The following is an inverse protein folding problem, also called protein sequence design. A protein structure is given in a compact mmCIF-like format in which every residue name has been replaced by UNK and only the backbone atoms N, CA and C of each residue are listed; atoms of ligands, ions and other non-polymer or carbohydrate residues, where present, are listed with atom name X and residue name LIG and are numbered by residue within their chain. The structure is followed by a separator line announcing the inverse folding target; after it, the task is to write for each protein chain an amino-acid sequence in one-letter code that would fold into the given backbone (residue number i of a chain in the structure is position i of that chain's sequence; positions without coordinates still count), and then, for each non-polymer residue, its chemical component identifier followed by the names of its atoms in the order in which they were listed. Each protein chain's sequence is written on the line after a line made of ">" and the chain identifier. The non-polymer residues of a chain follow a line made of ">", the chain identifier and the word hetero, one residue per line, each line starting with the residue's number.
data_IF_119724995976
#
_entry.id   IF_119724995976
#
_cell.length_a   1.000
_cell.length_b   1.000
_cell.length_c   1.000
_cell.angle_alpha   90.00
_cell.angle_beta   90.00
_cell.angle_gamma   90.00
#
_symmetry.space_group_name_H-M   'P 1'
#
loop_
_entity.id
_entity.type
_entity.pdbx_description
1 polymer ?
#
# COMPACT_ATOMS: atom_id res chain seq x y z
N UNK A 1 3.32 6.05 -20.67
CA UNK A 1 2.79 6.76 -20.06
C UNK A 1 2.69 5.84 -18.94
N UNK A 2 2.50 6.80 -17.47
CA UNK A 2 2.03 5.95 -16.28
C UNK A 2 1.04 5.30 -16.23
N UNK A 3 0.94 4.22 -15.48
CA UNK A 3 -0.43 3.50 -15.41
C UNK A 3 -1.18 4.19 -14.07
N UNK A 4 -2.61 4.52 -14.14
CA UNK A 4 -2.84 4.56 -13.31
C UNK A 4 -3.77 4.00 -12.71
N UNK A 5 -3.59 3.38 -11.26
CA UNK A 5 -4.54 2.02 -10.28
C UNK A 5 -5.87 2.51 -9.94
N UNK A 6 -6.93 2.47 -10.01
CA UNK A 6 -7.86 2.98 -9.18
C UNK A 6 -8.77 1.91 -8.73
N UNK A 7 -9.11 1.97 -7.02
CA UNK A 7 -9.48 1.02 -6.35
C UNK A 7 -11.22 1.19 -6.69
N UNK A 8 -11.77 0.10 -7.02
CA UNK A 8 -13.25 0.56 -7.25
C UNK A 8 -14.59 0.06 -5.87
N UNK A 9 -15.37 0.20 -6.02
CA UNK A 9 -15.70 0.13 -4.80
C UNK A 9 -17.34 1.55 -4.60
N UNK A 10 -17.73 1.55 -3.54
CA UNK A 10 -19.57 1.96 -3.47
C UNK A 10 -19.29 3.60 -4.82
N UNK A 11 -18.39 4.47 -4.74
CA UNK A 11 -18.65 5.26 -4.99
C UNK A 11 -18.26 5.57 -6.38
N UNK A 12 -18.01 4.52 -7.38
CA UNK A 12 -17.86 4.03 -8.52
C UNK A 12 -18.69 2.82 -9.12
N UNK A 13 -19.82 2.62 -8.65
CA UNK A 13 -20.34 0.97 -8.52
C UNK A 13 -21.55 0.95 -10.05
N UNK A 14 -21.05 2.36 -10.64
CA UNK A 14 -22.07 2.30 -12.09
C UNK A 14 -20.91 2.31 -13.82
N UNK A 15 -21.77 1.55 -14.31
CA UNK A 15 -20.78 1.67 -15.29
C UNK A 15 -20.60 2.61 -16.22
N UNK A 16 -21.90 3.92 -16.10
CA UNK A 16 -21.06 5.27 -16.34
C UNK A 16 -20.19 6.17 -15.86
N UNK A 17 -20.15 5.59 -14.36
CA UNK A 17 -18.76 6.30 -13.84
C UNK A 17 -17.56 5.63 -13.79
N UNK A 18 -17.37 4.18 -13.96
CA UNK A 18 -16.45 3.37 -14.54
C UNK A 18 -15.56 4.25 -15.60
N UNK A 19 -16.79 4.07 -17.03
CA UNK A 19 -16.44 4.41 -18.07
C UNK A 19 -15.96 5.84 -18.14
N UNK A 20 -16.54 7.01 -17.25
CA UNK A 20 -15.57 8.03 -17.00
C UNK A 20 -14.29 8.44 -16.07
N UNK A 21 -14.16 7.44 -15.32
CA UNK A 21 -12.66 7.03 -14.50
C UNK A 21 -11.85 6.79 -16.40
N UNK A 22 -12.37 5.59 -16.76
CA UNK A 22 -11.55 4.91 -17.95
C UNK A 22 -11.04 5.74 -18.75
N UNK A 23 -12.03 6.70 -19.02
CA UNK A 23 -11.52 7.92 -20.20
C UNK A 23 -10.61 9.13 -19.45
N UNK A 24 -11.24 9.28 -18.41
CA UNK A 24 -9.99 10.24 -17.50
C UNK A 24 -8.73 9.59 -17.12
N UNK A 25 -8.54 8.29 -17.38
CA UNK A 25 -7.18 7.63 -17.68
C UNK A 25 -6.89 6.37 -16.62
N UNK A 26 -7.87 6.10 -16.36
CA UNK A 26 -7.67 4.79 -15.07
C UNK A 26 -7.28 3.46 -16.35
N UNK A 27 -6.33 2.76 -15.75
CA UNK A 27 -5.63 1.15 -16.19
C UNK A 27 -5.65 0.24 -16.18
N UNK A 28 -5.73 0.03 -14.48
CA UNK A 28 -6.24 -0.89 -13.64
C UNK A 28 -7.05 -0.64 -12.69
N UNK A 29 -8.28 -1.05 -12.47
CA UNK A 29 -9.07 -1.31 -11.48
C UNK A 29 -8.90 -2.13 -10.62
N UNK A 30 -8.60 -1.75 -9.34
CA UNK A 30 -7.96 -2.84 -7.66
C UNK A 30 -9.47 -2.74 -7.35
N UNK A 31 -9.60 -4.28 -6.71
CA UNK A 31 -10.37 -4.95 -5.91
C UNK A 31 -10.37 -5.18 -4.51
N UNK A 32 -10.52 -4.98 -3.51
CA UNK A 32 -9.57 -4.63 -2.00
C UNK A 32 -10.39 -5.49 -1.13
N UNK A 33 -9.99 -6.95 -1.13
CA UNK A 33 -11.04 -8.08 -0.49
C UNK A 33 -10.65 -7.59 1.09
N UNK A 34 -10.47 -6.99 1.48
CA UNK A 34 -10.38 -6.26 3.09
C UNK A 34 -12.31 -6.25 2.86
N UNK A 35 -12.63 -5.67 2.19
CA UNK A 35 -14.29 -5.34 2.18
C UNK A 35 -14.99 -5.71 1.20
N UNK A 36 -16.24 -5.93 1.49
CA UNK A 36 -17.30 -6.64 0.37
C UNK A 36 -17.24 -8.15 0.08
N UNK A 37 -18.46 -8.50 -0.50
CA UNK A 37 -18.32 -10.21 -0.64
C UNK A 37 -17.79 -10.55 -1.81
N UNK A 38 -17.90 -12.10 -2.43
CA UNK A 38 -17.63 -12.02 -3.31
C UNK A 38 -18.84 -12.33 -4.18
N UNK A 39 -20.01 -11.72 -3.89
CA UNK A 39 -21.68 -10.94 -5.12
C UNK A 39 -21.17 -9.54 -5.90
N UNK A 40 -20.21 -8.86 -4.46
CA UNK A 40 -19.97 -7.59 -4.77
C UNK A 40 -18.70 -7.42 -5.83
N UNK A 41 -17.53 -8.31 -5.24
CA UNK A 41 -16.69 -7.94 -6.26
C UNK A 41 -16.85 -8.92 -7.50
N UNK A 42 -17.91 -9.69 -8.08
CA UNK A 42 -18.43 -10.17 -9.13
C UNK A 42 -18.65 -9.30 -9.62
N UNK A 43 -19.72 -8.02 -9.47
CA UNK A 43 -20.72 -7.56 -9.70
C UNK A 43 -19.97 -6.51 -10.70
N UNK A 44 -18.83 -5.61 -9.42
CA UNK A 44 -17.91 -4.73 -9.48
C UNK A 44 -16.93 -5.30 -11.40
N UNK A 45 -16.23 -6.63 -11.36
CA UNK A 45 -15.49 -7.14 -12.01
C UNK A 45 -16.44 -6.95 -13.60
N UNK A 46 -17.32 -7.53 -13.35
CA UNK A 46 -18.63 -7.37 -14.68
C UNK A 46 -18.76 -5.61 -15.19
N UNK A 47 -19.19 -5.03 -14.00
CA UNK A 47 -18.96 -3.43 -14.79
C UNK A 47 -17.67 -2.90 -15.04
N UNK A 48 -16.70 -3.32 -14.67
CA UNK A 48 -15.51 -2.66 -15.01
C UNK A 48 -15.44 -3.52 -16.33
N UNK A 49 -15.66 -4.39 -16.92
CA UNK A 49 -15.70 -5.06 -18.53
C UNK A 49 -16.42 -4.38 -19.34
N UNK A 50 -17.81 -3.87 -18.87
CA UNK A 50 -18.53 -3.05 -19.92
C UNK A 50 -18.02 -2.26 -19.87
N UNK A 51 -17.61 -1.52 -19.11
CA UNK A 51 -17.40 -0.08 -19.13
C UNK A 51 -15.90 0.55 -19.84
N UNK A 52 -14.95 -0.84 -19.67
CA UNK A 52 -14.09 -1.34 -20.72
C UNK A 52 -14.20 -1.46 -22.01
N UNK A 53 -15.71 -2.30 -22.53
CA UNK A 53 -15.88 -2.40 -23.55
C UNK A 53 -16.64 -1.45 -24.23
N UNK A 54 -17.18 -0.41 -23.46
CA UNK A 54 -18.29 0.94 -24.10
C UNK A 54 -17.00 1.94 -24.18
N UNK A 55 -16.00 1.95 -23.52
CA UNK A 55 -15.03 2.83 -23.79
C UNK A 55 -14.13 2.55 -25.29
N UNK A 56 -14.28 1.53 -25.45
CA UNK A 56 -13.25 0.29 -25.94
C UNK A 56 -11.91 0.74 -26.21
N UNK A 57 -11.52 0.66 -24.53
CA UNK A 57 -10.22 1.01 -24.00
C UNK A 57 -9.70 -0.35 -22.69
N UNK A 58 -8.75 -0.75 -23.01
CA UNK A 58 -8.32 -1.71 -22.30
C UNK A 58 -8.14 -1.65 -20.55
N UNK A 59 -8.45 -2.34 -19.83
CA UNK A 59 -8.55 -2.29 -18.51
C UNK A 59 -8.05 -3.30 -17.63
N UNK A 60 -7.22 -3.44 -17.20
CA UNK A 60 -7.03 -4.62 -16.18
C UNK A 60 -7.15 -4.67 -14.78
N UNK A 61 -8.04 -5.90 -14.06
CA UNK A 61 -8.27 -6.23 -12.80
C UNK A 61 -7.16 -6.41 -11.98
N UNK A 62 -7.24 -5.90 -10.66
CA UNK A 62 -5.99 -6.00 -9.85
C UNK A 62 -7.31 -6.97 -8.22
N UNK A 63 -6.86 -7.54 -8.13
CA UNK A 63 -7.37 -8.62 -6.41
C UNK A 63 -6.63 -7.89 -5.59
N UNK A 64 -6.56 -7.30 -4.57
CA UNK A 64 -5.86 -7.23 -3.37
C UNK A 64 -6.02 -7.89 -2.44
N UNK A 65 -5.43 -8.89 -2.22
CA UNK A 65 -5.63 -9.80 -0.73
C UNK A 65 -5.19 -9.39 0.41
N UNK A 66 -6.18 -9.27 1.31
CA UNK A 66 -5.90 -8.47 2.81
C UNK A 66 -4.92 -8.91 3.17
N UNK A 67 -4.34 -9.80 3.45
CA UNK A 67 -3.20 -10.39 4.25
C UNK A 67 -3.38 -10.63 6.18
N UNK A 68 -1.91 -10.93 6.34
CA UNK A 68 -2.63 -11.16 7.84
C UNK A 68 -1.80 -9.66 8.66
N UNK A 69 -3.31 -9.24 9.21
CA UNK A 69 -2.86 -7.64 10.52
C UNK A 69 -3.40 -8.44 11.61
N UNK A 70 -2.26 -7.82 12.80
CA UNK A 70 -2.18 -8.37 13.91
C UNK A 70 -3.79 -7.35 14.33
N UNK A 71 -4.78 -7.68 15.24
CA UNK A 71 -5.80 -6.80 15.35
C UNK A 71 -6.09 -6.73 16.46
N UNK A 72 -7.07 -5.89 17.56
CA UNK A 72 -7.55 -5.92 18.39
C UNK A 72 -8.81 -7.12 18.12
N UNK A 73 -8.99 -7.72 19.59
CA UNK A 73 -10.34 -8.70 20.19
C UNK A 73 -11.19 -7.35 19.79
N UNK A 74 -12.39 -8.07 20.73
CA UNK A 74 -13.72 -7.87 20.26
C UNK A 74 -13.78 -7.22 21.78
N UNK A 75 -13.97 -6.17 21.80
CA UNK A 75 -14.33 -4.77 23.06
C UNK A 75 -16.12 -4.54 22.70
N UNK A 76 -16.49 -5.01 24.17
CA UNK A 76 -18.12 -4.63 23.84
C UNK A 76 -18.32 -3.34 23.66
N UNK A 77 -17.68 -2.12 24.52
CA UNK A 77 -17.72 -1.19 24.34
C UNK A 77 -16.56 -0.12 23.86
N UNK A 78 -16.63 0.94 22.96
CA UNK A 78 -15.60 2.16 22.79
C UNK A 78 -14.93 2.55 24.29
N UNK A 79 -13.37 1.56 24.46
CA UNK A 79 -12.67 2.66 25.45
C UNK A 79 -11.81 3.74 25.47
N UNK A 80 -12.37 4.74 26.27
CA UNK A 80 -11.10 6.05 26.49
C UNK A 80 -10.04 5.94 27.05
N UNK A 81 -9.08 5.83 26.53
CA UNK A 81 -7.40 5.83 26.83
C UNK A 81 -6.52 7.33 26.96
N UNK A 82 -6.13 7.46 28.43
CA UNK A 82 -5.54 8.79 28.26
C UNK A 82 -3.60 8.52 28.39
N UNK A 83 -2.99 9.97 28.25
CA UNK A 83 -1.59 9.51 28.29
C UNK A 83 -0.88 9.40 29.67
N UNK A 84 -0.11 8.49 29.69
CA UNK A 84 0.05 8.07 31.49
C UNK A 84 -0.34 6.84 31.65
N UNK A 85 -1.95 6.67 31.00
CA UNK A 85 -2.55 5.49 31.74
C UNK A 85 -1.84 4.04 31.37
N UNK A 86 -2.20 3.19 32.42
CA UNK A 86 -1.63 1.79 32.39
C UNK A 86 -2.40 1.40 31.51
N UNK A 87 -1.72 0.41 30.21
CA UNK A 87 -2.33 -0.38 29.12
C UNK A 87 -1.67 -1.82 29.12
N UNK A 88 -2.54 -3.32 29.27
CA UNK A 88 -2.27 -4.66 29.20
C UNK A 88 -2.47 -5.34 28.01
N UNK A 89 -2.01 -5.25 26.65
CA UNK A 89 -2.05 -6.23 25.54
C UNK A 89 -2.34 -7.71 26.36
N UNK A 90 -3.17 -8.72 25.50
CA UNK A 90 -3.65 -9.78 25.70
C UNK A 90 -3.50 -10.40 24.79
N UNK A 91 -2.86 -11.69 24.86
CA UNK A 91 -2.93 -12.71 23.53
C UNK A 91 -4.61 -13.36 23.76
N UNK A 92 -5.35 -13.26 22.67
CA UNK A 92 -6.43 -13.77 22.88
C UNK A 92 -6.16 -15.52 22.83
N UNK A 93 -5.12 -16.07 22.07
CA UNK A 93 -5.08 -17.66 22.02
C UNK A 93 -4.81 -18.15 23.60
N UNK A 94 -4.77 -17.29 24.42
CA UNK A 94 -4.36 -17.67 25.70
C UNK A 94 -5.26 -17.54 26.70
N UNK A 95 -6.61 -18.19 26.52
CA UNK A 95 -7.67 -18.67 27.77
C UNK A 95 -7.17 -19.09 29.23
N UNK A 96 -6.10 -19.09 29.35
CA UNK A 96 -5.01 -19.59 30.33
C UNK A 96 -4.37 -18.94 31.10
N UNK A 97 -4.31 -17.73 31.01
CA UNK A 97 -3.66 -16.57 31.80
C UNK A 97 -3.97 -15.56 33.13
N UNK A 98 -3.50 -16.56 33.64
CA UNK A 98 -3.54 -15.16 35.49
C UNK A 98 -3.80 -14.16 35.37
N UNK A 99 -4.77 -13.15 35.35
CA UNK A 99 -5.00 -11.98 35.25
C UNK A 99 -4.04 -11.15 36.08
N UNK A 100 -3.20 -10.33 35.97
CA UNK A 100 -1.93 -9.40 36.10
C UNK A 100 -1.97 -9.10 37.96
N UNK A 101 -1.11 -9.62 38.40
CA UNK A 101 -1.51 -9.34 39.91
C UNK A 101 -1.15 -7.89 40.07
N UNK A 102 0.02 -7.28 39.73
CA UNK A 102 -0.19 -5.94 39.96
C UNK A 102 -1.01 -5.53 39.17
N UNK A 103 -2.17 -4.29 38.77
CA UNK A 103 -2.80 -3.35 37.92
C UNK A 103 -2.79 -1.76 39.04
N UNK A 104 -2.90 -0.79 37.99
CA UNK A 104 -3.35 0.30 38.55
C UNK A 104 -4.89 0.23 38.16
N UNK A 105 -5.32 1.11 39.35
CA UNK A 105 -6.67 1.15 39.53
C UNK A 105 -7.47 1.41 37.54
N UNK A 106 -6.84 2.07 37.48
CA UNK A 106 -7.55 2.73 35.71
C UNK A 106 -6.79 2.09 34.86
N UNK A 107 -6.15 0.86 34.97
CA UNK A 107 -5.88 0.40 34.04
C UNK A 107 -6.67 -0.28 33.11
N UNK A 108 -6.41 -0.33 31.57
CA UNK A 108 -6.92 -1.00 30.46
C UNK A 108 -6.66 -2.11 30.13
N UNK A 109 -7.23 -3.78 30.07
CA UNK A 109 -6.63 -4.55 29.32
C UNK A 109 -7.32 -4.67 27.63
N UNK A 110 -6.71 -4.97 26.90
CA UNK A 110 -7.18 -4.91 25.58
C UNK A 110 -6.87 -6.37 25.13
N UNK A 111 -7.61 -6.95 24.28
CA UNK A 111 -7.19 -8.05 24.00
C UNK A 111 -6.83 -7.97 21.94
N UNK A 112 -5.37 -8.90 21.92
CA UNK A 112 -5.15 -8.65 20.62
C UNK A 112 -5.00 -10.21 20.13
N UNK A 113 -5.57 -10.58 18.72
CA UNK A 113 -5.64 -11.78 18.10
C UNK A 113 -4.24 -12.65 17.96
N UNK A 114 -3.20 -12.00 18.33
CA UNK A 114 -2.01 -12.16 18.05
C UNK A 114 -1.48 -12.51 19.27
N UNK A 115 -0.36 -13.38 20.23
CA UNK A 115 0.07 -13.02 20.87
C UNK A 115 1.50 -12.82 20.72
N UNK A 116 1.43 -11.13 21.13
CA UNK A 116 2.78 -10.29 20.94
C UNK A 116 3.92 -10.72 22.29
N UNK A 117 3.59 -11.07 23.41
CA UNK A 117 4.39 -11.08 24.64
C UNK A 117 6.09 -11.93 23.99
N UNK A 118 5.63 -13.00 23.68
CA UNK A 118 7.27 -13.55 23.02
C UNK A 118 8.25 -12.77 22.12
N UNK A 119 7.37 -12.11 21.52
CA UNK A 119 8.34 -11.01 20.40
C UNK A 119 8.58 -9.91 20.44
N UNK A 120 7.86 -9.11 21.65
CA UNK A 120 7.54 -7.94 21.55
C UNK A 120 9.03 -7.44 23.27
N UNK A 121 9.78 -6.72 22.88
CA UNK A 121 10.94 -6.20 24.09
C UNK A 121 10.43 -4.82 24.49
N UNK A 122 11.38 -4.65 26.12
CA UNK A 122 10.64 -3.28 26.57
C UNK A 122 11.42 -2.56 25.97
N UNK A 123 10.62 -0.96 25.77
CA UNK A 123 11.35 -0.09 24.91
C UNK A 123 10.64 -0.06 23.35
N UNK A 124 9.60 -0.99 23.40
CA UNK A 124 9.07 -1.06 21.94
C UNK A 124 7.86 -0.14 22.09
N UNK A 125 7.52 0.02 20.72
CA UNK A 125 6.45 0.94 20.77
C UNK A 125 5.27 0.26 20.37
N UNK A 126 4.02 0.20 20.77
CA UNK A 126 3.06 -0.21 19.88
C UNK A 126 2.28 0.73 19.52
N UNK A 127 1.53 0.44 17.92
CA UNK A 127 1.02 1.58 17.19
C UNK A 127 -0.96 0.89 17.35
N UNK A 128 -1.59 1.25 17.44
CA UNK A 128 -3.04 1.12 17.61
C UNK A 128 -3.68 2.01 16.27
N UNK A 129 -4.92 1.61 15.94
CA UNK A 129 -5.46 2.02 14.80
C UNK A 129 -4.34 2.68 13.26
N UNK A 130 -3.94 2.48 12.83
CA UNK A 130 -2.57 2.86 12.10
C UNK A 130 -1.83 4.32 12.67
N UNK A 131 -1.82 4.45 13.95
CA UNK A 131 -1.31 4.93 14.61
C UNK A 131 -1.87 6.19 15.01
N UNK A 132 -3.03 5.97 15.01
CA UNK A 132 -3.69 6.88 16.54
C UNK A 132 -3.79 6.94 17.44
N UNK A 133 -2.95 5.52 17.97
CA UNK A 133 -2.86 5.63 19.42
C UNK A 133 -1.10 5.04 19.16
N UNK A 134 -0.86 5.18 20.40
CA UNK A 134 0.59 4.94 20.53
C UNK A 134 0.83 4.64 21.97
N UNK A 135 1.45 3.30 22.66
CA UNK A 135 1.86 2.47 23.72
C UNK A 135 3.30 2.49 23.60
N UNK A 136 3.77 2.43 24.70
CA UNK A 136 5.38 2.56 24.87
C UNK A 136 5.56 1.06 26.14
N UNK A 137 5.88 0.10 25.45
CA UNK A 137 6.22 -0.87 26.16
C UNK A 137 7.24 -0.98 27.56
N UNK A 138 6.71 -1.08 28.70
CA UNK A 138 7.42 -0.58 29.89
C UNK A 138 7.67 -2.37 30.28
N UNK A 139 6.97 -3.44 30.17
CA UNK A 139 7.52 -5.07 30.67
C UNK A 139 6.91 -5.62 29.85
N UNK A 140 7.35 -7.32 29.42
CA UNK A 140 7.05 -7.87 28.99
C UNK A 140 6.44 -9.06 30.33
N UNK A 141 5.55 -9.40 31.22
CA UNK A 141 5.65 -10.36 32.23
C UNK A 141 4.52 -11.44 32.34
N UNK A 142 4.62 -12.76 32.68
CA UNK A 142 3.40 -13.32 32.30
C UNK A 142 2.56 -13.54 31.04
N UNK A 143 3.29 -13.35 30.50
CA UNK A 143 2.96 -13.43 29.04
C UNK A 143 1.87 -12.34 28.92
N UNK A 144 2.10 -11.00 29.57
CA UNK A 144 1.10 -9.96 28.99
C UNK A 144 2.32 -8.84 28.51
N UNK A 145 2.02 -7.61 27.94
CA UNK A 145 2.37 -6.46 27.55
C UNK A 145 2.67 -5.57 27.75
N UNK A 146 3.24 -5.39 29.26
CA UNK A 146 2.75 -3.72 30.07
C UNK A 146 3.47 -2.70 29.40
N UNK A 147 2.13 -1.71 28.82
CA UNK A 147 2.49 -0.50 28.05
C UNK A 147 1.80 0.82 29.27
N UNK A 148 2.67 1.82 28.84
CA UNK A 148 2.28 3.25 29.01
C UNK A 148 1.68 3.73 27.92
N UNK A 149 0.68 4.63 28.09
CA UNK A 149 -0.30 5.26 27.14
C UNK A 149 1.15 6.95 26.90
N UNK A 150 1.21 6.07 25.37
CA UNK A 150 1.93 7.83 25.15
C UNK A 150 0.97 8.88 23.99
N UNK A 151 0.06 8.45 23.32
CA UNK A 151 -0.91 9.08 22.68
C UNK A 151 -2.12 8.22 23.01
N UNK A 152 -3.21 8.92 23.82
CA UNK A 152 -4.47 8.47 23.70
C UNK A 152 -5.40 8.88 22.75
N UNK A 153 -6.24 7.98 23.45
CA UNK A 153 -7.79 8.57 22.41
C UNK A 153 -8.76 7.14 22.42
N UNK A 154 -9.82 7.34 21.80
CA UNK A 154 -11.20 6.30 21.98
C UNK A 154 -10.41 4.26 21.09
N UNK A 155 -10.05 3.47 21.82
CA UNK A 155 -9.91 2.62 21.52
C UNK A 155 -11.07 1.75 20.61
N UNK A 156 -11.49 1.14 19.93
CA UNK A 156 -12.27 0.99 18.83
C UNK A 156 -11.91 -0.94 18.54
N UNK A 157 -13.32 -1.95 18.49
CA UNK A 157 -13.01 -3.02 18.39
C UNK A 157 -12.24 -3.62 17.05
N UNK A 158 -11.40 -4.73 16.87
CA UNK A 158 -10.73 -4.72 15.41
C UNK A 158 -10.01 -3.87 15.00
N UNK A 159 -9.47 -3.03 15.56
CA UNK A 159 -8.51 -2.08 14.98
C UNK A 159 -7.19 -2.53 14.64
N UNK A 160 -6.40 -2.70 13.50
CA UNK A 160 -4.91 -2.80 13.70
C UNK A 160 -4.19 -2.77 14.76
N UNK A 161 -3.06 -3.43 15.11
CA UNK A 161 -1.95 -3.38 16.17
C UNK A 161 -0.85 -3.62 14.97
N UNK A 162 -0.12 -2.39 15.42
CA UNK A 162 1.41 -2.50 14.47
C UNK A 162 2.64 -2.05 15.66
N UNK A 163 3.94 -3.43 15.33
CA UNK A 163 5.24 -2.97 16.28
C UNK A 163 5.88 -2.84 15.92
N UNK A 164 6.48 -1.65 15.20
CA UNK A 164 7.35 -1.05 14.43
C UNK A 164 8.68 -1.61 14.85
N UNK A 165 9.43 -2.28 13.78
CA UNK A 165 10.87 -3.14 13.98
C UNK A 165 10.89 -4.20 14.64
N UNK A 166 9.65 -5.16 14.70
CA UNK A 166 9.62 -6.19 15.48
C UNK A 166 8.94 -6.89 14.19
N UNK A 167 9.54 -8.34 14.40
CA UNK A 167 9.37 -9.36 12.76
C UNK A 167 8.32 -10.48 13.86
N UNK A 168 7.06 -10.04 13.52
CA UNK A 168 6.04 -10.96 13.97
C UNK A 168 6.04 -12.51 13.13
N UNK A 169 6.13 -13.25 13.54
CA UNK A 169 6.10 -14.98 12.72
C UNK A 169 4.60 -15.24 12.44
N UNK A 170 3.99 -14.51 12.08
CA UNK A 170 2.83 -14.16 11.50
C UNK A 170 2.75 -14.86 9.62
N UNK A 171 2.22 -15.86 9.39
CA UNK A 171 1.73 -16.24 7.70
C UNK A 171 1.50 -15.39 6.76
N UNK A 172 2.02 -15.11 6.03
CA UNK A 172 2.06 -14.13 4.96
C UNK A 172 0.28 -14.27 4.28
N UNK A 173 -0.23 -15.16 4.02
CA UNK A 173 -1.51 -15.75 3.68
C UNK A 173 -2.03 -16.53 4.51
N UNK A 174 -3.29 -16.03 5.14
CA UNK A 174 -4.21 -16.00 6.13
C UNK A 174 -5.21 -17.21 4.92
N UNK A 175 -6.15 -18.22 5.97
CA UNK A 175 -6.99 -19.05 4.94
C UNK A 175 -7.94 -18.14 4.10
N UNK A 176 -8.05 -17.02 4.78
CA UNK A 176 -8.69 -16.07 3.55
C UNK A 176 -8.57 -15.61 2.62
N UNK A 177 -7.36 -15.45 2.73
CA UNK A 177 -6.51 -14.56 1.97
C UNK A 177 -6.31 -16.19 0.30
N UNK A 178 -6.44 -17.34 1.34
CA UNK A 178 -5.57 -18.33 0.18
C UNK A 178 -7.50 -18.85 -0.17
N UNK A 179 -8.57 -18.68 0.25
CA UNK A 179 -10.00 -18.69 -0.37
C UNK A 179 -10.27 -17.81 -2.04
N UNK A 180 -9.68 -16.24 -1.62
CA UNK A 180 -9.84 -15.52 -1.63
C UNK A 180 -8.85 -14.97 -3.41
N UNK A 181 -8.27 -15.45 -3.23
CA UNK A 181 -7.06 -16.02 -4.08
C UNK A 181 -7.65 -16.85 -5.48
N UNK A 182 -8.42 -18.06 -5.05
CA UNK A 182 -8.92 -19.08 -5.68
C UNK A 182 -10.08 -18.36 -6.30
N UNK A 183 -11.38 -17.55 -5.66
CA UNK A 183 -11.87 -16.99 -6.06
C UNK A 183 -11.70 -15.72 -6.80
N UNK A 184 -10.53 -15.04 -7.08
CA UNK A 184 -9.95 -14.29 -7.85
C UNK A 184 -9.38 -14.80 -8.90
N UNK A 185 -9.10 -15.98 -9.01
CA UNK A 185 -9.04 -16.97 -9.74
C UNK A 185 -9.82 -16.87 -11.01
N UNK A 186 -11.06 -17.46 -10.25
CA UNK A 186 -12.01 -17.64 -11.31
C UNK A 186 -13.09 -16.16 -11.98
N UNK A 187 -12.57 -14.64 -11.32
CA UNK A 187 -12.81 -13.61 -12.04
C UNK A 187 -11.82 -13.31 -12.78
N UNK A 188 -11.00 -14.13 -13.27
CA UNK A 188 -9.92 -13.89 -14.50
C UNK A 188 -9.21 -12.41 -14.34
N UNK A 189 -9.05 -12.47 -13.25
CA UNK A 189 -8.09 -10.96 -12.63
C UNK A 189 -6.78 -11.17 -13.85
N UNK A 190 -6.47 -9.98 -13.58
CA UNK A 190 -4.86 -9.22 -14.22
C UNK A 190 -3.61 -10.14 -13.61
N UNK A 191 -4.03 -9.29 -12.22
CA UNK A 191 -2.93 -9.12 -10.89
C UNK A 191 -3.76 -9.77 -10.47
N UNK A 192 -2.88 -10.31 -9.13
CA UNK A 192 -3.10 -10.43 -7.78
C UNK A 192 -1.95 -9.99 -6.92
N UNK A 193 -2.38 -8.82 -5.85
CA UNK A 193 -1.58 -8.45 -4.67
C UNK A 193 -1.08 -9.20 -3.89
N UNK A 194 -0.03 -9.49 -3.58
CA UNK A 194 0.20 -9.95 -2.04
C UNK A 194 0.77 -9.15 -0.87
N UNK A 195 -0.33 -8.81 0.01
CA UNK A 195 -0.50 -7.66 1.12
C UNK A 195 1.22 -8.68 2.41
N UNK A 196 1.80 -8.09 2.81
CA UNK A 196 2.69 -7.97 4.07
C UNK A 196 3.72 -9.33 3.15
N UNK A 197 4.51 -8.99 1.99
CA UNK A 197 5.11 -9.95 1.34
C UNK A 197 6.72 -9.76 2.51
N UNK A 198 7.40 -10.91 2.78
CA UNK A 198 8.18 -11.06 3.43
C UNK A 198 9.42 -12.00 2.62
N UNK A 199 8.91 -12.78 1.97
CA UNK A 199 9.92 -13.48 1.26
C UNK A 199 9.23 -13.60 0.19
N UNK A 200 10.39 -14.25 -0.46
CA UNK A 200 10.21 -14.99 -1.97
C UNK A 200 9.39 -16.41 -2.03
N UNK A 201 9.01 -17.03 -0.92
CA UNK A 201 8.12 -18.21 -0.35
C UNK A 201 6.87 -17.97 -0.47
N UNK A 202 6.66 -16.75 0.28
CA UNK A 202 5.41 -16.06 -0.09
C UNK A 202 5.18 -15.52 -1.15
N UNK A 203 5.30 -15.28 -1.97
CA UNK A 203 5.27 -14.99 -3.59
C UNK A 203 5.09 -16.66 -4.22
N UNK A 204 5.86 -17.53 -3.76
CA UNK A 204 5.97 -18.23 -4.28
C UNK A 204 4.15 -19.77 -4.21
N UNK A 205 4.53 -19.57 -2.80
CA UNK A 205 3.22 -20.43 -2.36
C UNK A 205 1.61 -19.76 -2.77
N UNK A 206 1.68 -17.89 -2.78
CA UNK A 206 0.70 -17.88 -4.06
C UNK A 206 0.71 -18.20 -5.67
N UNK A 207 1.34 -18.63 -5.96
CA UNK A 207 1.29 -18.90 -7.14
C UNK A 207 1.26 -20.26 -6.96
N UNK A 208 1.70 -20.79 -6.28
CA UNK A 208 0.91 -22.65 -6.41
C UNK A 208 -0.45 -22.26 -6.33
N UNK A 209 -0.84 -21.36 -5.27
CA UNK A 209 -2.64 -21.34 -4.94
C UNK A 209 -3.43 -21.27 -5.92
N UNK A 210 -2.91 -20.35 -6.81
CA UNK A 210 -3.04 -19.44 -8.28
C UNK A 210 -3.41 -20.09 -9.27
N UNK A 211 -2.30 -21.43 -9.42
CA UNK A 211 -2.01 -22.44 -10.38
C UNK A 211 -3.16 -23.57 -10.15
N UNK A 212 -3.33 -23.81 -8.73
CA UNK A 212 -4.33 -25.23 -8.55
C UNK A 212 -5.89 -24.63 -8.70
N UNK A 213 -5.95 -23.28 -8.43
CA UNK A 213 -7.45 -22.98 -8.63
C UNK A 213 -7.36 -22.19 -9.78
N UNK A 214 -6.53 -22.47 -11.28
CA UNK A 214 -6.60 -22.14 -12.69
C UNK A 214 -7.85 -22.63 -13.44
N UNK A 215 -7.82 -24.26 -13.46
CA UNK A 215 -8.59 -25.19 -13.93
C UNK A 215 -8.68 -24.63 -15.66
N UNK A 216 -7.71 -24.06 -16.19
CA UNK A 216 -7.27 -23.83 -17.52
C UNK A 216 -7.63 -22.56 -17.85
N UNK A 217 -8.15 -21.68 -16.67
CA UNK A 217 -7.91 -20.05 -16.77
C UNK A 217 -6.63 -19.56 -16.88
N UNK A 218 -6.28 -18.49 -17.55
CA UNK A 218 -4.79 -17.61 -17.22
C UNK A 218 -4.31 -17.43 -15.83
N UNK A 219 -2.97 -17.84 -15.15
CA UNK A 219 -2.83 -17.25 -14.09
C UNK A 219 -2.39 -16.06 -13.78
N UNK A 220 -3.20 -14.90 -12.78
CA UNK A 220 -2.44 -13.80 -12.81
C UNK A 220 -1.52 -14.11 -12.48
N UNK A 221 -0.71 -12.33 -13.04
CA UNK A 221 0.56 -12.18 -12.41
C UNK A 221 0.45 -11.65 -11.00
N UNK A 222 1.56 -11.89 -9.68
CA UNK A 222 1.72 -11.34 -9.12
C UNK A 222 2.35 -10.04 -8.67
N UNK A 223 1.77 -9.22 -7.75
CA UNK A 223 2.40 -7.78 -7.29
C UNK A 223 2.10 -8.26 -5.51
N UNK A 224 4.05 -7.71 -5.07
CA UNK A 224 3.97 -8.34 -3.69
C UNK A 224 4.33 -7.11 -3.61
N UNK A 225 3.13 -6.63 -2.62
CA UNK A 225 3.45 -5.86 -1.56
C UNK A 225 4.33 -5.26 -0.39
N UNK A 226 5.32 -4.31 -0.62
CA UNK A 226 6.27 -3.93 0.80
C UNK A 226 5.96 -2.92 1.37
N UNK A 227 5.63 -3.93 2.70
CA UNK A 227 4.88 -2.84 4.26
C UNK A 227 5.16 -3.16 5.32
N UNK A 228 6.07 -4.11 5.39
CA UNK A 228 7.38 -4.51 6.52
C UNK A 228 8.35 -4.12 5.85
N UNK A 229 9.77 -4.34 7.12
CA UNK A 229 10.88 -4.14 6.88
C UNK A 229 11.58 -5.07 6.47
N UNK A 230 11.09 -6.44 7.25
CA UNK A 230 11.39 -7.66 6.46
C UNK A 230 11.43 -7.83 4.70
N UNK A 231 10.41 -7.34 4.13
CA UNK A 231 9.92 -7.13 2.87
C UNK A 231 11.05 -6.20 1.91
N UNK A 232 11.56 -5.00 2.76
CA UNK A 232 12.76 -4.38 2.82
C UNK A 232 13.98 -5.27 2.80
N UNK A 233 14.50 -5.92 3.79
CA UNK A 233 15.44 -6.49 3.87
C UNK A 233 15.63 -7.99 2.64
N UNK A 234 14.72 -8.67 2.60
CA UNK A 234 14.55 -9.46 1.11
C UNK A 234 14.16 -8.91 0.41
N UNK A 235 14.18 -7.73 -0.39
CA UNK A 235 13.60 -7.16 -1.22
C UNK A 235 14.32 -8.12 -2.56
N UNK A 236 15.27 -8.31 -3.02
CA UNK A 236 15.62 -8.55 -4.14
C UNK A 236 15.33 -10.33 -4.88
N UNK A 237 15.41 -10.88 -3.67
CA UNK A 237 14.79 -12.19 -3.83
C UNK A 237 13.13 -11.77 -3.79
N UNK A 238 12.41 -11.43 -3.05
CA UNK A 238 11.02 -11.12 -3.74
C UNK A 238 10.83 -10.53 -5.04
N UNK A 239 11.38 -9.43 -5.63
CA UNK A 239 11.73 -9.03 -6.93
C UNK A 239 11.83 -9.82 -7.75
N UNK A 240 12.51 -11.05 -7.36
CA UNK A 240 13.28 -12.56 -8.68
C UNK A 240 11.83 -12.91 -8.54
N UNK A 241 11.07 -13.05 -7.87
CA UNK A 241 9.92 -14.32 -7.13
C UNK A 241 9.01 -13.59 -7.79
N UNK A 242 8.52 -12.23 -7.73
CA UNK A 242 7.22 -11.45 -7.68
C UNK A 242 7.01 -11.48 -9.73
N UNK A 243 5.98 -10.77 -10.11
CA UNK A 243 5.82 -10.18 -11.47
C UNK A 243 6.01 -8.74 -11.67
N UNK A 244 5.90 -8.10 -10.54
CA UNK A 244 5.84 -6.57 -10.58
C UNK A 244 5.71 -6.27 -8.69
N UNK A 245 6.18 -5.11 -8.28
CA UNK A 245 5.71 -5.09 -6.93
C UNK A 245 5.11 -3.84 -6.35
N UNK A 246 4.26 -3.60 -5.32
CA UNK A 246 3.62 -2.11 -4.80
C UNK A 246 4.63 -1.67 -3.62
N UNK A 247 5.19 -0.55 -4.05
CA UNK A 247 5.30 0.47 -2.40
C UNK A 247 4.31 0.83 -1.92
N UNK A 248 3.77 -0.35 -0.39
CA UNK A 248 2.76 0.45 0.06
C UNK A 248 3.20 1.04 1.13
N UNK A 249 3.18 2.60 0.81
CA UNK A 249 3.83 3.47 1.45
C UNK A 249 2.95 3.52 3.31
N UNK A 250 1.36 3.08 3.24
CA UNK A 250 0.89 3.12 4.45
C UNK A 250 1.12 2.22 5.82
N UNK A 251 1.17 1.18 5.78
CA UNK A 251 1.79 0.45 6.23
C UNK A 251 3.21 -0.06 6.28
N UNK A 252 4.04 0.36 5.14
CA UNK A 252 5.46 0.77 5.44
C UNK A 252 6.01 1.43 6.50
N UNK A 253 5.06 2.90 6.63
CA UNK A 253 5.63 4.30 7.37
C UNK A 253 5.14 3.89 8.69
N UNK A 254 4.05 2.96 9.22
CA UNK A 254 3.50 2.47 10.53
C UNK A 254 4.83 1.60 10.74
N UNK A 255 5.53 0.78 10.00
CA UNK A 255 6.59 -0.41 10.47
C UNK A 255 7.70 0.16 10.67
N UNK A 256 8.06 1.07 10.05
CA UNK A 256 9.51 1.63 9.95
C UNK A 256 9.03 3.15 10.24
N UNK A 257 10.15 3.56 10.39
CA UNK A 257 10.31 5.13 10.94
C UNK A 257 10.01 6.05 9.48
N UNK A 258 8.78 7.12 9.82
CA UNK A 258 8.84 7.57 8.25
C UNK A 258 9.55 8.80 8.23
N UNK A 259 10.73 9.33 8.57
CA UNK A 259 11.24 9.82 7.27
C UNK A 259 12.42 9.20 6.46
N UNK A 260 12.23 7.30 6.86
CA UNK A 260 13.23 6.61 6.21
C UNK A 260 11.86 6.03 4.72
N UNK A 261 10.47 6.16 4.63
CA UNK A 261 9.79 5.95 3.87
C UNK A 261 10.32 6.88 2.40
N UNK A 262 10.59 8.03 1.72
CA UNK A 262 10.91 8.25 0.66
C UNK A 262 12.30 7.51 0.20
N UNK A 263 13.34 7.28 1.41
CA UNK A 263 14.50 6.41 1.12
C UNK A 263 14.42 5.45 0.57
N UNK A 264 13.31 4.24 1.58
CA UNK A 264 12.90 3.29 0.98
C UNK A 264 11.79 3.45 -0.28
N UNK A 265 11.33 3.60 -0.55
CA UNK A 265 10.89 4.04 -1.67
C UNK A 265 11.50 4.00 -3.20
N UNK A 266 12.55 5.40 -2.91
CA UNK A 266 13.53 5.10 -4.01
C UNK A 266 14.34 4.28 -4.55
N UNK A 267 14.26 3.24 -2.86
CA UNK A 267 15.43 2.20 -2.94
C UNK A 267 14.57 0.63 -3.73
N UNK A 268 13.25 0.41 -3.62
CA UNK A 268 12.06 -0.52 -4.26
C UNK A 268 12.06 -0.42 -5.37
N UNK A 269 11.73 0.91 -5.98
CA UNK A 269 11.36 1.11 -7.17
C UNK A 269 13.03 1.35 -8.21
N UNK A 270 13.95 1.89 -7.54
CA UNK A 270 15.28 1.51 -8.31
C UNK A 270 15.47 -0.10 -8.51
N UNK A 271 15.47 -0.63 -7.69
CA UNK A 271 15.37 -2.51 -7.49
C UNK A 271 14.57 -2.76 -8.81
N UNK A 272 13.24 -2.81 -8.18
CA UNK A 272 12.36 -3.20 -9.63
C UNK A 272 13.01 -2.39 -11.22
N UNK A 273 13.25 -1.62 -11.04
CA UNK A 273 13.70 -1.36 -12.72
C UNK A 273 15.24 -1.83 -12.71
N UNK A 274 15.76 -2.15 -12.38
CA UNK A 274 17.24 -2.40 -12.60
C UNK A 274 17.07 -4.20 -13.03
N UNK A 275 15.88 -4.92 -11.93
CA UNK A 275 15.10 -6.34 -12.10
C UNK A 275 14.40 -6.24 -13.78
N UNK A 276 13.91 -5.08 -14.38
CA UNK A 276 13.03 -5.31 -15.31
C UNK A 276 11.88 -5.76 -15.00
N UNK A 277 11.64 -5.18 -13.57
CA UNK A 277 9.69 -5.54 -13.10
C UNK A 277 9.57 -4.29 -12.84
N UNK A 278 7.82 -4.35 -13.28
CA UNK A 278 6.92 -3.10 -12.59
C UNK A 278 7.10 -2.75 -11.36
N UNK A 279 6.84 -1.64 -11.21
CA UNK A 279 6.75 -0.77 -9.85
C UNK A 279 5.61 -0.04 -9.65
N UNK A 280 4.89 -0.43 -8.59
CA UNK A 280 3.85 0.95 -8.45
C UNK A 280 4.10 1.53 -7.14
N UNK A 281 3.52 2.82 -6.97
CA UNK A 281 3.93 3.07 -5.47
C UNK A 281 2.26 3.48 -5.01
N UNK A 282 2.12 3.15 -3.68
CA UNK A 282 0.42 3.35 -3.42
C UNK A 282 0.40 3.85 -2.36
N UNK A 283 -0.81 4.01 -1.88
CA UNK A 283 -1.70 4.73 -0.66
C UNK A 283 -1.30 5.96 0.05
N UNK A 284 -2.30 7.17 0.02
CA UNK A 284 -2.16 8.29 0.26
C UNK A 284 -1.52 9.20 -0.70
N UNK A 285 -1.46 9.11 -2.09
CA UNK A 285 -1.43 9.81 -3.35
C UNK A 285 -1.88 10.95 -3.45
N UNK A 286 -3.34 11.21 -3.36
CA UNK A 286 -4.21 12.50 -3.33
C UNK A 286 -5.31 12.13 -2.52
N UNK A 287 -5.11 11.75 -0.78
CA UNK A 287 -6.00 11.60 0.16
C UNK A 287 -6.75 13.16 0.40
N UNK A 288 -6.52 13.81 0.52
CA UNK A 288 -7.49 14.79 0.18
C UNK A 288 -8.63 15.11 -0.22
N UNK A 289 -8.62 14.69 -1.44
CA UNK A 289 -9.32 14.00 -2.81
C UNK A 289 -10.87 13.45 -2.76
N UNK A 290 -10.58 13.05 -1.57
CA UNK A 290 -11.90 12.15 -0.87
C UNK A 290 -13.18 12.94 -0.38
N UNK A 291 -12.89 13.61 0.00
CA UNK A 291 -13.86 14.93 0.37
C UNK A 291 -13.21 16.18 -0.05
N UNK A 292 -12.45 16.76 -1.35
CA UNK A 292 -11.71 17.58 -1.85
C UNK A 292 -11.80 17.98 -3.16
N UNK A 293 -12.69 18.01 -4.00
CA UNK A 293 -12.87 18.28 -5.33
C UNK A 293 -11.07 18.35 -5.90
N UNK A 294 -10.27 18.96 -5.08
CA UNK A 294 -8.42 19.20 -5.83
C UNK A 294 -7.43 19.17 -4.55
N UNK A 295 -6.61 18.50 -5.02
CA UNK A 295 -5.29 17.63 -4.11
C UNK A 295 -4.43 19.08 -3.41
N UNK A 296 -3.80 18.69 -2.40
CA UNK A 296 -3.07 19.91 -1.84
C UNK A 296 -1.58 19.76 -2.58
N UNK A 297 -1.02 20.84 -2.36
CA UNK A 297 0.46 21.05 -3.54
C UNK A 297 1.85 20.03 -2.80
N UNK A 298 1.04 19.50 -1.58
CA UNK A 298 2.06 18.40 -1.04
C UNK A 298 2.14 17.18 -2.04
N UNK A 299 0.64 16.82 -2.37
CA UNK A 299 -0.04 15.03 -2.62
C UNK A 299 0.60 15.69 -3.81
N UNK A 300 0.17 16.90 -4.86
CA UNK A 300 0.85 16.79 -6.07
C UNK A 300 2.71 16.85 -6.84
N UNK A 301 3.32 16.89 -5.73
CA UNK A 301 4.30 16.69 -5.05
C UNK A 301 4.85 15.71 -5.49
N UNK A 302 4.31 15.14 -4.18
CA UNK A 302 4.80 13.40 -3.48
C UNK A 302 4.05 12.19 -4.69
N UNK A 303 3.22 12.75 -5.99
CA UNK A 303 3.11 11.59 -7.18
C UNK A 303 3.80 12.11 -7.81
N UNK A 304 4.54 13.20 -8.46
CA UNK A 304 5.81 13.70 -9.19
C UNK A 304 6.56 13.16 -8.73
N UNK A 305 6.57 13.10 -7.40
CA UNK A 305 8.36 12.28 -8.01
C UNK A 305 8.30 11.60 -7.15
N UNK A 306 7.24 10.10 -7.16
CA UNK A 306 7.16 8.90 -7.04
C UNK A 306 6.96 8.22 -9.01
N UNK A 307 6.65 9.34 -9.50
CA UNK A 307 6.96 9.52 -11.25
C UNK A 307 8.36 9.44 -11.52
N UNK A 308 9.12 10.36 -11.01
CA UNK A 308 10.71 10.91 -11.26
C UNK A 308 11.08 9.60 -10.84
N UNK A 309 11.07 9.36 -9.65
CA UNK A 309 11.93 8.05 -9.16
C UNK A 309 11.73 6.54 -10.31
N UNK A 310 10.37 6.67 -10.93
CA UNK A 310 10.23 6.17 -11.87
C UNK A 310 9.58 4.92 -11.98
N UNK A 311 8.60 5.19 -10.71
CA UNK A 311 7.17 4.47 -10.55
C UNK A 311 6.32 4.27 -12.35
N UNK A 312 6.14 3.01 -12.32
CA UNK A 312 5.45 2.07 -14.17
C UNK A 312 3.87 2.95 -13.56
N UNK A 313 3.45 3.15 -12.14
CA UNK A 313 2.17 3.12 -11.78
C UNK A 313 2.13 3.80 -10.27
N UNK A 314 1.23 4.49 -9.82
CA UNK A 314 0.16 5.13 -9.37
C UNK A 314 -1.17 4.64 -8.63
N UNK A 315 -1.42 4.78 -7.62
CA UNK A 315 -2.59 4.44 -7.01
C UNK A 315 -3.22 4.99 -6.01
N UNK A 316 -4.60 5.01 -6.53
CA UNK A 316 -5.27 5.91 -5.51
C UNK A 316 -6.53 4.91 -5.38
N UNK A 317 -6.55 4.61 -3.49
CA UNK A 317 -7.29 3.92 -2.57
C UNK A 317 -8.56 4.10 -2.43
N UNK A 318 -8.89 5.10 -1.16
CA UNK A 318 -10.07 5.82 -0.95
C UNK A 318 -10.80 6.63 -1.60
N UNK A 319 -9.94 7.41 -2.14
CA UNK A 319 -10.03 8.35 -3.16
C UNK A 319 -11.17 8.15 -4.43
N UNK A 320 -11.31 6.99 -4.80
CA UNK A 320 -11.84 6.23 -5.85
C UNK A 320 -13.17 5.36 -5.35
N UNK A 321 -12.42 4.60 -4.25
CA UNK A 321 -13.80 3.75 -3.90
C UNK A 321 -14.55 4.34 -2.88
N UNK A 322 -14.70 5.59 -2.13
CA UNK A 322 -15.72 5.71 -1.37
C UNK A 322 -15.84 7.11 -1.35
N UNK A 323 -14.67 8.10 -2.31
CA UNK A 323 -14.66 9.32 -2.19
C UNK A 323 -15.48 10.19 -2.64
N UNK A 324 -15.73 11.89 -2.76
CA UNK A 324 -17.04 12.46 -3.41
C UNK A 324 -16.22 12.81 -4.77
N UNK A 325 -15.04 11.88 -5.03
CA UNK A 325 -14.69 13.05 -6.07
C UNK A 325 -13.82 11.86 -7.14
N UNK A 326 -14.26 10.21 -7.33
CA UNK A 326 -13.84 9.48 -8.53
C UNK A 326 -12.95 9.76 -9.27
N UNK A 327 -14.01 10.16 -10.13
CA UNK A 327 -13.46 10.50 -11.33
C UNK A 327 -12.47 11.75 -11.79
N UNK A 328 -12.58 12.89 -10.87
CA UNK A 328 -11.61 13.76 -10.43
C UNK A 328 -10.73 13.53 -9.79
N UNK A 329 -10.35 12.90 -9.30
CA UNK A 329 -9.09 11.68 -8.66
C UNK A 329 -7.96 11.19 -9.55
N UNK A 330 -9.24 10.33 -10.26
CA UNK A 330 -8.01 9.65 -11.54
C UNK A 330 -7.93 10.77 -12.23
N UNK A 331 -8.35 11.67 -12.93
CA UNK A 331 -8.53 12.90 -14.31
C UNK A 331 -6.87 13.44 -13.56
N UNK A 332 -7.29 14.14 -11.89
CA UNK A 332 -5.84 14.65 -11.20
C UNK A 332 -4.28 14.19 -12.11
N UNK A 333 -4.28 12.83 -10.60
CA UNK A 333 -3.41 11.59 -11.22
C UNK A 333 -2.97 11.75 -12.88
N UNK A 334 -3.96 11.66 -13.51
CA UNK A 334 -3.38 11.60 -15.09
C UNK A 334 -2.85 12.51 -15.34
N UNK A 335 -3.34 13.51 -15.03
CA UNK A 335 -2.62 14.99 -15.46
C UNK A 335 -1.50 15.44 -14.52
N UNK A 336 -1.10 14.99 -13.37
CA UNK A 336 -0.06 15.02 -12.63
C UNK A 336 1.09 14.19 -13.71
N UNK A 337 0.92 12.95 -13.88
CA UNK A 337 1.45 12.12 -15.15
C UNK A 337 1.53 12.42 -16.11
N UNK A 338 0.64 13.05 -17.06
CA UNK A 338 1.40 13.84 -18.39
C UNK A 338 1.88 14.77 -17.73
N UNK A 339 1.99 15.96 -17.08
CA UNK A 339 2.57 17.18 -17.29
C UNK A 339 4.46 16.55 -16.25
N UNK A 340 4.66 15.81 -16.11
CA UNK A 340 5.75 15.09 -15.36
C UNK A 340 7.12 14.48 -16.37
N UNK A 341 6.26 13.41 -16.81
CA UNK A 341 6.77 12.72 -17.35
C UNK A 341 7.51 13.26 -19.38
N UNK A 342 7.13 14.61 -19.76
CA UNK A 342 8.07 15.01 -20.37
C UNK A 342 9.12 15.55 -20.24
N UNK A 343 9.51 16.14 -18.80
CA UNK A 343 11.00 16.73 -18.17
C UNK A 343 11.28 15.61 -18.00
N UNK A 344 11.18 13.66 -18.06
CA UNK A 344 11.92 12.68 -17.73
C UNK A 344 12.69 12.85 -19.02
N UNK A 345 12.17 12.94 -20.15
CA UNK A 345 12.64 12.07 -21.58
C UNK A 345 13.87 13.68 -21.97
N UNK A 346 13.78 15.15 -21.29
CA UNK A 346 14.19 15.93 -20.99
C UNK A 346 16.18 16.31 -20.61
N UNK A 347 15.80 15.11 -19.61
CA UNK A 347 16.98 15.14 -18.14
C UNK A 347 18.44 14.62 -19.32
N UNK A 348 19.09 15.11 -19.78
CA UNK A 348 20.51 15.19 -19.98
C UNK A 348 20.90 13.96 -18.84
N UNK A 349 21.52 12.43 -19.75
CA UNK A 349 21.89 11.35 -18.78
C UNK A 349 23.80 11.93 -18.22
N UNK A 350 23.71 11.86 -16.83
CA UNK A 350 24.14 12.16 -15.68
C UNK A 350 26.03 12.23 -16.14
N UNK A 351 26.49 13.72 -16.49
CA UNK A 351 27.30 14.16 -16.75
C UNK A 351 28.47 13.10 -16.07
N UNK A 352 29.23 12.41 -16.69
CA UNK A 352 30.12 11.54 -16.45
C UNK A 352 30.94 12.61 -16.56
N UNK A 353 31.12 13.30 -15.10
CA UNK A 353 32.46 14.25 -14.31
C UNK A 353 33.84 13.56 -15.29
N UNK A 354 34.06 12.67 -15.40
CA UNK A 354 35.29 11.79 -15.47
C UNK A 354 35.41 11.56 -16.90
N UNK A 355 34.86 11.93 -17.86
CA UNK A 355 35.44 11.50 -19.17
C UNK A 355 35.84 13.42 -19.57
N UNK A 356 37.07 13.64 -19.92
CA UNK A 356 37.67 14.90 -20.34
C UNK A 356 36.89 15.23 -21.88
N UNK A 357 36.81 16.28 -21.79
CA UNK A 357 35.93 16.73 -23.33
C UNK A 357 36.87 17.03 -24.45
N UNK A 358 36.96 16.02 -25.15
CA UNK A 358 37.80 16.53 -26.31
C UNK A 358 36.62 17.41 -27.38
N UNK A 359 36.37 18.50 -27.05
CA UNK A 359 35.87 19.46 -28.67
C UNK A 359 35.31 20.54 -27.61
N UNK A 360 35.76 22.06 -28.29
CA UNK A 360 34.60 22.95 -27.65
C UNK A 360 33.02 22.85 -28.55
N UNK A 361 33.08 22.41 -29.64
CA UNK A 361 31.49 22.68 -30.70
C UNK A 361 30.92 22.40 -29.74
N UNK A 362 30.70 21.24 -29.08
CA UNK A 362 29.43 20.18 -27.94
C UNK A 362 28.57 21.34 -27.30
N UNK A 363 29.87 22.75 -26.64
CA UNK A 363 28.85 23.66 -25.65
C UNK A 363 27.97 24.64 -26.36
N UNK A 364 27.77 24.32 -27.85
CA UNK A 364 27.61 25.48 -28.64
C UNK A 364 25.31 25.36 -28.61
N UNK A 365 25.57 24.06 -28.72
CA UNK A 365 24.27 22.81 -29.11
C UNK A 365 23.92 23.07 -27.72
N UNK A 366 24.24 22.69 -26.72
CA UNK A 366 23.47 22.83 -25.16
C UNK A 366 22.62 24.46 -25.12
N UNK A 367 23.46 25.31 -25.27
CA UNK A 367 23.03 26.59 -24.91
C UNK A 367 21.37 27.30 -26.17
N UNK A 368 21.56 26.22 -26.99
CA UNK A 368 20.16 26.54 -27.94
C UNK A 368 18.67 26.16 -27.72
N UNK A 369 19.12 24.62 -27.23
CA UNK A 369 17.79 24.07 -26.58
C UNK A 369 17.31 24.40 -25.59
N UNK A 370 18.29 25.53 -24.86
CA UNK A 370 17.42 25.96 -23.00
C UNK A 370 16.84 27.11 -24.04
N UNK A 371 17.03 27.86 -24.68
CA UNK A 371 16.46 28.86 -25.09
C UNK A 371 14.52 28.53 -25.78
N UNK A 372 14.48 27.98 -26.55
CA UNK A 372 13.06 26.80 -26.62
C UNK A 372 12.79 26.40 -25.15
N UNK A 373 13.00 26.42 -24.59
CA UNK A 373 11.92 25.30 -23.32
C UNK A 373 11.45 26.52 -22.84
N UNK A 374 12.44 27.53 -22.28
CA UNK A 374 11.72 29.16 -21.48
C UNK A 374 10.03 29.45 -22.18
N UNK A 375 9.74 28.85 -23.60
CA UNK A 375 8.40 29.24 -23.86
C UNK A 375 7.24 28.60 -23.33
N UNK A 376 7.44 27.08 -22.70
CA UNK A 376 6.51 25.91 -22.47
C UNK A 376 5.84 26.13 -21.11
N UNK A 377 6.66 27.33 -20.24
CA UNK A 377 6.01 27.38 -18.91
C UNK A 377 5.15 28.63 -18.16
N UNK A 378 4.72 29.16 -19.15
CA UNK A 378 3.06 30.00 -19.55
C UNK A 378 1.89 29.22 -20.25
N UNK A 379 1.44 28.70 -20.01
CA UNK A 379 -0.42 28.33 -19.92
C UNK A 379 -0.74 27.42 -18.96
#
# INVERSE_FOLDING_TARGET
>A
MTTVIATIGPACASVETLSEMIEAGMRVARMNFSHGDYAFHARMAGMVRAAAEATGKPVALLADLQGAKVRLGWIEREISIHEGQQVILIGMEIDARERPDQLEDDAVMLPVDFDLAPHIKPDATVLIDDGLLELHVEAVSGGHVHCRVVHGGVVKPRKGVNVPYTLLPIPALTDKDRADAAFAVTLNVDWIALSFAGSAEDVTELRYICRAAAHGRPIPRIMAKIERPDGVENLDDIVAAADGVMVARGDLALETSPWQLPLLQKRIVRTCRQAGKPVAVATQMLESMITNHRPTRAEVSDVANALLDGADAVMLSAETAVGDYPVQAVRTMTVISQGVLPSMAAQPRPLSLLSEPSNPSGQLASLQVRTQERQKFVL
#
